data_IF_612842107252
#
_entry.id   IF_612842107252
#
_cell.length_a   1.000
_cell.length_b   1.000
_cell.length_c   1.000
_cell.angle_alpha   90.00
_cell.angle_beta   90.00
_cell.angle_gamma   90.00
#
_symmetry.space_group_name_H-M   'P 1'
#
loop_
_entity.id
_entity.type
_entity.pdbx_description
1 polymer ?
#
# COMPACT_ATOMS: atom_id res chain seq x y z
N UNK A 1 18.88 11.62 -14.19
CA UNK A 1 19.04 10.54 -13.40
C UNK A 1 17.70 9.28 -12.94
N UNK A 2 17.47 8.95 -14.35
CA UNK A 2 16.37 7.77 -14.05
C UNK A 2 16.35 6.39 -13.58
N UNK A 3 16.48 6.59 -12.51
CA UNK A 3 15.90 5.53 -11.60
C UNK A 3 14.65 4.54 -12.06
N UNK A 4 14.72 4.96 -12.74
CA UNK A 4 13.04 3.62 -13.08
C UNK A 4 13.30 2.51 -13.16
N UNK A 5 12.10 2.02 -12.58
CA UNK A 5 11.87 -0.02 -12.70
C UNK A 5 13.67 -0.67 -11.98
N UNK A 6 14.33 0.06 -11.42
CA UNK A 6 15.71 -0.29 -10.30
C UNK A 6 14.49 -1.11 -9.07
N UNK A 7 15.41 -2.15 -8.64
CA UNK A 7 15.00 -3.09 -7.49
C UNK A 7 16.29 -2.36 -6.45
N UNK A 8 15.59 -1.41 -5.71
CA UNK A 8 16.38 -0.93 -4.35
C UNK A 8 15.75 -1.55 -3.30
N UNK A 9 16.93 -1.20 -2.14
CA UNK A 9 16.29 -1.14 -0.61
C UNK A 9 15.83 -0.40 -0.05
N UNK A 10 14.36 -0.34 0.36
CA UNK A 10 13.72 0.55 1.11
C UNK A 10 13.87 0.34 2.16
N UNK A 11 14.22 1.53 3.07
CA UNK A 11 14.01 1.03 4.46
C UNK A 11 13.07 2.01 5.08
N UNK A 12 11.73 0.98 5.28
CA UNK A 12 10.57 1.80 6.33
C UNK A 12 10.39 2.22 7.67
N UNK A 13 10.05 3.00 8.41
CA UNK A 13 10.01 3.51 9.53
C UNK A 13 9.05 3.03 10.61
N UNK A 14 8.56 2.06 11.08
CA UNK A 14 7.10 1.97 11.60
C UNK A 14 6.81 2.60 12.58
N UNK A 15 8.03 2.90 13.85
CA UNK A 15 8.05 3.59 15.25
C UNK A 15 9.32 4.30 15.80
N UNK A 16 9.30 4.74 16.67
CA UNK A 16 10.85 5.34 17.34
C UNK A 16 11.65 4.69 16.75
N UNK A 17 11.95 3.30 17.03
CA UNK A 17 13.04 2.45 17.10
C UNK A 17 13.21 1.47 15.86
N UNK A 18 11.94 0.89 15.25
CA UNK A 18 11.45 0.02 14.16
C UNK A 18 11.28 0.11 12.92
N UNK A 19 12.44 -1.22 12.05
CA UNK A 19 12.41 -0.38 10.63
C UNK A 19 12.00 -2.07 10.05
N UNK A 20 11.33 -1.90 8.80
CA UNK A 20 11.29 -3.03 7.96
C UNK A 20 11.99 -2.36 6.56
N UNK A 21 13.25 -3.40 6.39
CA UNK A 21 13.57 -3.67 5.35
C UNK A 21 13.39 -4.58 4.07
N UNK A 22 13.25 -3.77 2.67
CA UNK A 22 12.61 -4.39 1.82
C UNK A 22 13.14 -4.37 0.44
N UNK A 23 13.49 -4.97 -0.60
CA UNK A 23 13.93 -4.90 -1.64
C UNK A 23 12.19 -4.93 -2.38
N UNK A 24 11.97 -3.52 -2.94
CA UNK A 24 11.10 -2.70 -3.90
C UNK A 24 11.47 -2.11 -5.24
N UNK A 25 10.41 -1.78 -5.42
CA UNK A 25 10.40 -1.20 -7.39
C UNK A 25 10.64 0.43 -6.83
N UNK A 26 11.32 1.11 -7.63
CA UNK A 26 11.21 2.32 -7.79
C UNK A 26 10.86 2.33 -9.00
N UNK A 27 8.94 4.06 -8.35
CA UNK A 27 8.43 4.42 -9.81
C UNK A 27 9.41 4.87 -10.77
N UNK A 28 10.81 5.46 -10.52
CA UNK A 28 11.30 6.68 -11.25
C UNK A 28 11.10 7.52 -10.98
N UNK A 29 10.06 7.88 -10.37
CA UNK A 29 10.14 9.60 -9.43
C UNK A 29 10.39 10.04 -8.01
N UNK A 30 10.39 11.34 -8.23
CA UNK A 30 11.11 11.75 -6.86
C UNK A 30 10.42 12.87 -6.12
N UNK A 31 10.41 12.80 -4.68
CA UNK A 31 9.33 14.10 -4.17
C UNK A 31 10.55 15.55 -4.29
N UNK A 32 9.68 16.38 -5.08
CA UNK A 32 10.37 17.93 -4.75
C UNK A 32 9.97 19.14 -3.76
N UNK A 33 10.50 19.20 -3.00
CA UNK A 33 10.24 19.69 -2.25
C UNK A 33 10.09 21.66 -2.32
N UNK A 34 8.98 22.01 -2.24
CA UNK A 34 8.74 23.49 -3.06
C UNK A 34 9.16 23.82 -1.32
N UNK A 35 10.18 24.84 -1.30
CA UNK A 35 10.49 25.70 0.00
C UNK A 35 9.63 27.33 0.13
N UNK A 36 9.12 27.33 -0.78
CA UNK A 36 8.06 28.67 -1.10
C UNK A 36 6.74 28.95 -0.50
N UNK A 37 6.15 27.53 0.10
CA UNK A 37 5.12 27.47 0.53
C UNK A 37 5.17 27.16 2.41
N UNK A 38 4.58 27.36 2.83
CA UNK A 38 4.83 26.80 4.37
C UNK A 38 3.80 25.87 4.26
N UNK A 39 4.66 24.84 3.59
CA UNK A 39 4.08 23.00 3.57
C UNK A 39 4.05 23.08 4.93
N UNK A 40 3.25 22.16 5.53
CA UNK A 40 2.78 21.43 6.56
C UNK A 40 3.81 20.41 6.82
N UNK A 41 4.67 19.97 8.05
CA UNK A 41 5.73 19.48 8.46
C UNK A 41 5.38 17.86 7.53
N UNK A 42 5.83 18.08 6.66
CA UNK A 42 6.02 16.36 6.32
C UNK A 42 6.79 15.37 6.94
N UNK A 43 6.80 14.21 7.19
CA UNK A 43 7.20 13.06 7.78
C UNK A 43 7.70 11.93 6.80
N UNK A 44 8.87 11.96 6.73
CA UNK A 44 9.66 10.68 5.64
C UNK A 44 9.10 9.46 6.54
N UNK A 45 8.52 8.70 6.18
CA UNK A 45 8.64 7.04 6.55
C UNK A 45 9.05 6.55 5.92
N UNK A 46 10.00 6.71 4.95
CA UNK A 46 10.90 5.48 3.71
C UNK A 46 11.75 6.27 3.24
N UNK A 47 13.10 5.81 3.02
CA UNK A 47 14.13 6.18 2.08
C UNK A 47 14.75 5.19 1.65
N UNK A 48 15.35 4.95 0.25
CA UNK A 48 15.83 3.68 0.07
C UNK A 48 17.18 4.29 0.03
N UNK A 49 17.84 2.70 1.20
CA UNK A 49 19.22 2.54 1.45
C UNK A 49 20.50 2.94 0.77
N UNK A 50 20.50 4.47 0.16
CA UNK A 50 21.32 4.90 -1.04
C UNK A 50 22.32 5.67 -0.58
N UNK A 51 23.16 5.88 -0.90
CA UNK A 51 23.80 7.01 -0.32
C UNK A 51 23.30 8.54 0.07
N UNK A 52 22.84 8.48 -1.28
CA UNK A 52 21.61 10.03 -0.94
C UNK A 52 20.22 9.75 0.29
N UNK A 53 20.41 8.41 0.45
CA UNK A 53 19.38 8.53 1.27
C UNK A 53 17.84 9.43 0.67
N UNK A 54 17.80 8.41 -0.34
CA UNK A 54 16.33 9.51 -1.25
C UNK A 54 14.87 8.82 -0.86
N UNK A 55 14.52 9.95 -0.26
CA UNK A 55 13.14 9.58 0.24
C UNK A 55 11.62 9.56 -0.62
N UNK A 56 11.61 8.29 0.17
CA UNK A 56 10.81 7.08 -0.91
C UNK A 56 8.84 7.13 -0.55
N UNK A 57 8.75 7.09 0.48
CA UNK A 57 7.69 7.52 1.59
C UNK A 57 7.40 8.29 2.50
N UNK A 58 6.60 9.38 2.21
CA UNK A 58 6.08 10.25 3.20
C UNK A 58 4.92 10.86 3.75
N UNK A 59 4.37 11.13 4.70
CA UNK A 59 3.29 11.56 5.48
C UNK A 59 3.21 12.98 5.45
N UNK A 60 1.98 13.29 4.88
CA UNK A 60 1.37 14.56 4.98
C UNK A 60 0.58 14.71 5.60
N UNK A 61 -0.13 15.85 6.30
CA UNK A 61 -1.12 16.42 6.48
C UNK A 61 -1.53 17.89 6.08
N UNK A 62 -2.78 17.80 6.09
CA UNK A 62 -3.54 18.87 5.30
C UNK A 62 -4.02 20.10 6.19
N UNK A 63 -3.34 20.83 6.69
CA UNK A 63 -4.48 21.97 7.29
C UNK A 63 -4.37 21.73 8.59
N UNK A 64 -5.12 22.84 9.28
CA UNK A 64 -5.54 22.32 10.98
C UNK A 64 -6.59 21.38 10.91
N UNK A 65 -7.44 21.05 9.65
CA UNK A 65 -8.57 20.23 9.82
C UNK A 65 -8.11 18.70 9.83
N UNK A 66 -7.65 18.18 9.94
CA UNK A 66 -7.34 16.93 9.88
C UNK A 66 -6.91 15.67 8.93
N UNK A 67 -7.26 16.43 7.70
CA UNK A 67 -6.50 15.76 6.97
C UNK A 67 -5.28 14.69 6.72
N UNK A 68 -5.11 13.88 6.68
CA UNK A 68 -3.80 13.13 6.39
C UNK A 68 -3.86 12.57 4.92
N UNK A 69 -2.49 12.02 4.26
CA UNK A 69 -2.05 11.64 3.12
C UNK A 69 -0.80 10.81 3.28
N UNK A 70 -0.47 10.08 3.01
CA UNK A 70 0.56 8.80 2.41
C UNK A 70 1.00 8.75 1.06
N UNK A 71 2.00 9.59 0.74
CA UNK A 71 2.26 9.68 -1.06
C UNK A 71 3.37 8.17 -0.74
N UNK A 72 3.71 7.44 -1.77
CA UNK A 72 4.86 6.36 -1.81
C UNK A 72 5.08 6.43 -3.16
N UNK A 73 6.80 6.67 -3.51
CA UNK A 73 7.70 6.50 -4.98
C UNK A 73 8.19 5.19 -4.95
N UNK A 74 7.03 4.14 -4.28
CA UNK A 74 7.69 2.83 -4.47
C UNK A 74 6.19 2.11 -4.71
N UNK A 75 6.57 0.89 -5.77
CA UNK A 75 5.78 0.25 -5.91
C UNK A 75 5.41 -0.85 -4.81
N UNK A 76 4.59 -0.43 -3.74
CA UNK A 76 4.16 -2.06 -2.86
C UNK A 76 3.41 -2.44 -3.29
N UNK A 77 2.64 -2.55 -4.16
CA UNK A 77 0.98 -3.10 -4.41
C UNK A 77 1.14 -3.83 -6.14
N UNK A 78 2.26 -3.97 -6.78
CA UNK A 78 2.56 -4.03 -8.04
C UNK A 78 2.88 -6.00 -7.53
N UNK A 79 1.67 -6.47 -8.95
CA UNK A 79 1.59 -7.54 -9.38
C UNK A 79 3.33 -7.87 -9.91
N UNK A 80 4.32 -8.64 -9.06
CA UNK A 80 5.36 -9.13 -9.63
C UNK A 80 5.14 -9.83 -11.02
N UNK A 81 4.23 -10.48 -11.51
CA UNK A 81 3.73 -11.32 -12.61
C UNK A 81 3.69 -10.82 -13.72
N UNK A 82 3.06 -9.59 -13.49
CA UNK A 82 2.68 -8.83 -14.93
C UNK A 82 4.40 -8.07 -15.41
N UNK A 83 5.21 -8.30 -14.30
CA UNK A 83 6.93 -7.72 -14.70
C UNK A 83 7.37 -8.45 -15.43
N UNK A 84 8.03 -8.30 -16.44
CA UNK A 84 8.61 -9.11 -17.50
C UNK A 84 10.09 -8.65 -17.06
N UNK A 85 10.49 -9.39 -15.82
CA UNK A 85 11.72 -8.95 -15.30
C UNK A 85 12.96 -10.32 -15.53
N UNK A 86 14.16 -10.41 -15.21
CA UNK A 86 14.84 -11.63 -14.55
C UNK A 86 14.33 -12.64 -13.79
N UNK A 87 14.53 -13.72 -13.79
CA UNK A 87 13.97 -14.55 -12.82
C UNK A 87 14.71 -14.51 -11.45
N UNK A 88 15.56 -13.99 -11.55
CA UNK A 88 16.37 -13.25 -9.78
C UNK A 88 15.75 -12.42 -9.02
N UNK A 89 15.45 -11.06 -10.16
CA UNK A 89 14.55 -10.19 -9.66
C UNK A 89 13.17 -10.27 -9.48
N UNK A 90 12.80 -11.49 -10.12
CA UNK A 90 11.16 -11.27 -9.89
C UNK A 90 11.71 -12.07 -8.76
N UNK A 91 12.14 -13.18 -8.25
CA UNK A 91 12.37 -14.33 -6.90
C UNK A 91 12.72 -13.39 -5.36
N UNK A 92 13.53 -12.16 -5.98
CA UNK A 92 13.75 -11.04 -4.82
C UNK A 92 12.65 -10.48 -4.39
N UNK A 93 11.86 -10.31 -5.25
CA UNK A 93 10.99 -9.41 -5.19
C UNK A 93 9.49 -10.27 -4.65
N UNK A 94 9.74 -10.96 -4.97
CA UNK A 94 8.61 -12.11 -4.52
C UNK A 94 8.75 -12.70 -3.08
N UNK A 95 9.90 -12.71 -2.66
CA UNK A 95 10.67 -13.19 -1.05
C UNK A 95 10.44 -12.01 -0.11
N UNK A 96 10.09 -10.34 -0.92
CA UNK A 96 9.60 -9.05 -0.31
C UNK A 96 8.30 -8.77 -0.18
N UNK A 97 7.29 -9.86 -1.10
CA UNK A 97 6.01 -10.11 -0.50
C UNK A 97 5.65 -9.45 0.72
N UNK A 98 5.98 -10.72 1.41
CA UNK A 98 5.46 -10.48 3.38
C UNK A 98 6.25 -8.87 3.37
N UNK A 99 6.77 -8.59 3.16
CA UNK A 99 7.26 -7.48 3.71
C UNK A 99 6.93 -6.22 3.23
N UNK A 100 6.15 -6.06 1.64
CA UNK A 100 5.23 -5.49 1.57
C UNK A 100 3.98 -5.37 2.17
N UNK A 101 3.49 -6.42 2.14
CA UNK A 101 2.08 -5.71 2.98
C UNK A 101 2.52 -5.57 4.27
N UNK A 102 3.16 -6.03 4.88
CA UNK A 102 3.74 -5.37 6.31
C UNK A 102 3.56 -3.70 6.37
N UNK A 103 4.68 -3.32 5.16
CA UNK A 103 4.80 -1.84 4.85
C UNK A 103 3.43 -1.96 4.45
N UNK A 104 2.16 -2.01 3.81
CA UNK A 104 0.91 -1.81 3.72
C UNK A 104 0.34 -1.57 4.90
N UNK A 105 0.17 -2.63 5.43
CA UNK A 105 -0.71 -2.46 6.96
C UNK A 105 -0.41 -1.35 7.84
N UNK A 106 1.15 -1.09 8.16
CA UNK A 106 1.60 -0.28 8.82
C UNK A 106 1.38 1.48 8.03
N UNK A 107 1.36 1.18 7.21
CA UNK A 107 0.20 2.50 6.04
C UNK A 107 -1.03 2.89 6.52
N UNK A 108 -1.58 1.88 6.51
CA UNK A 108 -3.22 1.86 6.95
C UNK A 108 -3.13 2.09 8.45
N UNK A 109 -2.34 1.56 9.46
CA UNK A 109 -2.56 1.89 10.84
C UNK A 109 -2.40 3.30 11.23
N UNK A 110 -1.61 3.79 9.77
CA UNK A 110 -0.64 5.19 10.78
C UNK A 110 -1.85 6.27 9.70
N UNK A 111 -2.57 6.12 8.98
CA UNK A 111 -4.01 6.89 8.33
C UNK A 111 -4.98 6.34 9.47
N UNK A 112 -4.98 5.57 10.38
CA UNK A 112 -6.21 5.00 11.44
C UNK A 112 -7.16 4.33 10.76
N UNK A 113 -6.90 3.93 9.29
CA UNK A 113 -7.92 2.54 9.03
C UNK A 113 -7.35 1.37 9.64
N UNK A 114 -8.49 1.11 10.49
CA UNK A 114 -8.44 -0.56 10.86
C UNK A 114 -8.87 -1.26 10.18
N UNK A 115 -8.67 -2.87 9.39
CA UNK A 115 -9.45 -3.83 9.51
C UNK A 115 -10.24 -5.18 9.96
N UNK A 116 -10.00 -4.46 11.19
CA UNK A 116 -10.41 -4.80 12.35
C UNK A 116 -12.26 -4.54 12.48
N UNK A 117 -12.83 -5.99 12.52
CA UNK A 117 -14.30 -6.26 12.57
C UNK A 117 -14.69 -5.09 13.91
N UNK A 118 -14.83 -3.68 13.76
CA UNK A 118 -15.54 -2.52 14.91
C UNK A 118 -16.20 -3.38 15.69
N UNK A 119 -17.08 -3.93 15.05
CA UNK A 119 -18.64 -4.38 15.59
C UNK A 119 -18.53 -5.17 14.53
N UNK A 120 -19.61 -6.56 15.00
CA UNK A 120 -20.21 -7.66 14.04
C UNK A 120 -21.07 -6.93 13.23
N UNK A 121 -21.24 -6.41 12.26
CA UNK A 121 -22.68 -6.36 11.19
C UNK A 121 -24.12 -6.70 11.74
N UNK A 122 -25.06 -6.44 12.14
CA UNK A 122 -25.98 -6.96 12.39
C UNK A 122 -26.50 -8.11 11.35
N UNK A 123 -26.95 -9.20 11.63
CA UNK A 123 -27.29 -10.08 10.19
C UNK A 123 -28.55 -10.11 9.89
N UNK A 124 -28.15 -9.33 8.24
CA UNK A 124 -29.50 -9.13 7.61
C UNK A 124 -29.81 -10.26 7.20
N UNK A 125 -31.07 -10.13 6.97
CA UNK A 125 -31.70 -11.80 6.55
C UNK A 125 -31.12 -11.94 4.91
N UNK A 126 -30.94 -12.81 4.57
CA UNK A 126 -30.79 -13.71 2.95
C UNK A 126 -32.12 -13.58 2.66
N UNK A 127 -32.38 -13.22 1.67
CA UNK A 127 -33.44 -13.58 1.11
C UNK A 127 -33.26 -14.50 -0.86
N UNK A 128 -33.77 -15.71 -0.48
CA UNK A 128 -33.18 -16.06 -1.59
C UNK A 128 -34.54 -16.25 -2.39
N UNK A 129 -34.16 -15.46 -3.52
CA UNK A 129 -35.60 -15.20 -4.60
C UNK A 129 -35.03 -16.56 -5.42
N UNK A 130 -36.23 -17.77 -4.98
CA UNK A 130 -36.38 -18.53 -5.91
C UNK A 130 -37.15 -18.82 -7.55
N UNK A 131 -37.02 -19.07 -8.62
CA UNK A 131 -38.03 -18.90 -9.25
C UNK A 131 -38.53 -20.26 -9.26
N UNK A 132 -39.92 -20.38 -9.13
CA UNK A 132 -40.67 -21.43 -8.88
C UNK A 132 -41.78 -21.59 -10.11
N UNK A 133 -41.00 -22.44 -11.08
CA UNK A 133 -42.35 -23.02 -12.02
C UNK A 133 -42.71 -24.52 -10.97
N UNK A 134 -43.50 -23.81 -11.06
CA UNK A 134 -44.69 -25.43 -10.02
C UNK A 134 -45.46 -25.01 -11.58
N UNK A 135 -45.60 -26.80 -11.98
CA UNK A 135 -45.91 -26.81 -13.43
C UNK A 135 -46.82 -28.04 -12.69
N UNK A 136 -48.23 -28.08 -12.29
CA UNK A 136 -48.62 -29.38 -11.90
C UNK A 136 -49.63 -29.98 -13.14
N UNK A 137 -48.88 -31.27 -13.99
CA UNK A 137 -49.65 -31.53 -15.47
C UNK A 137 -50.64 -32.62 -14.12
N UNK A 138 -51.70 -32.76 -13.67
CA UNK A 138 -52.10 -33.69 -13.22
C UNK A 138 -53.57 -33.94 -13.82
N UNK A 139 -53.71 -34.20 -15.03
CA UNK A 139 -54.88 -34.77 -15.38
C UNK A 139 -54.67 -35.96 -17.21
N UNK A 140 -54.88 -37.11 -16.40
CA UNK A 140 -55.68 -38.57 -17.22
C UNK A 140 -54.30 -39.06 -18.04
#
# INVERSE_FOLDING_TARGET
NEIMDTIQTLVFSKDKNNEIKLNALASGKFFEVDISENLNPMKTLGYFDSPDKDTMIVHLSYGSNGGEAILSQVHLEVNIRSLCRPKDDFNLLKLNNIKRYDVLVEILKLLGLSCELSTIPSLTPLYLLSSDKVGFDLNK
#
